data_IF_963668127323
#
_entry.id   IF_963668127323
#
_cell.length_a   1.000
_cell.length_b   1.000
_cell.length_c   1.000
_cell.angle_alpha   90.00
_cell.angle_beta   90.00
_cell.angle_gamma   90.00
#
_symmetry.space_group_name_H-M   'P 1'
#
loop_
_entity.id
_entity.type
_entity.pdbx_description
1 polymer ?
#
# COMPACT_ATOMS: atom_id res chain seq x y z
N UNK A 1 -1.37 28.34 47.68
CA UNK A 1 -1.49 28.00 46.53
C UNK A 1 -1.03 28.94 45.03
N UNK A 2 -0.21 28.59 44.68
CA UNK A 2 -0.76 29.64 43.63
C UNK A 2 -1.04 29.32 42.26
N UNK A 3 -1.70 30.42 41.87
CA UNK A 3 -2.56 30.62 40.88
C UNK A 3 -2.40 29.34 39.37
N UNK A 4 -1.22 29.32 39.28
CA UNK A 4 -0.75 28.60 38.36
C UNK A 4 -1.10 26.76 38.75
N UNK A 5 -1.05 26.42 39.97
CA UNK A 5 -1.50 25.05 40.47
C UNK A 5 -3.05 25.09 40.63
N UNK A 6 -3.51 26.05 41.09
CA UNK A 6 -5.15 26.16 40.92
C UNK A 6 -5.70 25.91 39.30
N UNK A 7 -5.13 26.63 38.52
CA UNK A 7 -5.39 26.23 36.97
C UNK A 7 -5.15 24.78 36.77
N UNK A 8 -3.75 24.05 36.93
CA UNK A 8 -2.85 22.50 36.63
C UNK A 8 -4.57 21.88 37.18
N UNK A 9 -4.70 21.82 38.14
CA UNK A 9 -5.68 21.16 38.90
C UNK A 9 -6.93 21.17 38.68
N UNK A 10 -7.68 22.87 38.16
CA UNK A 10 -8.87 22.54 37.48
C UNK A 10 -8.79 21.78 36.12
N UNK A 11 -7.66 22.11 35.29
CA UNK A 11 -7.90 21.09 34.24
C UNK A 11 -7.09 20.02 34.41
N UNK A 12 -6.78 19.47 35.26
CA UNK A 12 -6.98 18.09 35.33
C UNK A 12 -8.17 17.23 36.01
N UNK A 13 -9.02 17.53 36.78
CA UNK A 13 -10.37 17.51 37.31
C UNK A 13 -11.55 17.41 35.98
N UNK A 14 -11.21 18.67 35.22
CA UNK A 14 -12.22 18.50 33.66
C UNK A 14 -11.13 17.41 32.93
N UNK A 15 -10.24 16.79 32.39
CA UNK A 15 -10.05 15.92 32.36
C UNK A 15 -10.46 15.00 32.66
N UNK A 16 -10.42 14.46 34.14
CA UNK A 16 -10.90 13.20 34.45
C UNK A 16 -12.53 13.38 34.34
N UNK A 17 -13.14 14.33 34.59
CA UNK A 17 -14.70 14.35 34.52
C UNK A 17 -14.67 14.56 33.02
N UNK A 18 -14.47 14.66 32.31
CA UNK A 18 -14.54 14.38 30.53
C UNK A 18 -14.50 12.86 30.71
N UNK A 19 -13.25 12.04 30.89
CA UNK A 19 -12.97 11.21 31.05
C UNK A 19 -14.24 9.71 31.09
N UNK A 20 -14.03 10.18 32.56
CA UNK A 20 -15.35 9.83 33.31
C UNK A 20 -16.91 9.54 32.56
N UNK A 21 -17.22 10.83 31.65
CA UNK A 21 -18.37 10.96 31.12
C UNK A 21 -18.39 10.54 29.89
N UNK A 22 -17.48 10.49 29.19
CA UNK A 22 -17.32 9.78 28.45
C UNK A 22 -17.44 8.53 28.70
N UNK A 23 -18.40 7.69 28.82
CA UNK A 23 -18.82 6.29 29.08
C UNK A 23 -19.21 5.59 27.86
N UNK A 24 -18.78 4.54 28.44
CA UNK A 24 -18.68 3.87 27.01
C UNK A 24 -20.27 3.76 26.23
N UNK A 25 -20.79 3.89 24.75
CA UNK A 25 -21.68 3.61 24.09
C UNK A 25 -22.13 2.53 24.61
N UNK A 26 -23.29 2.10 24.94
CA UNK A 26 -23.70 0.77 25.82
C UNK A 26 -23.69 -0.16 23.99
N UNK A 27 -23.95 0.43 22.98
CA UNK A 27 -23.63 -0.43 21.51
C UNK A 27 -22.46 -0.57 21.16
N UNK A 28 -21.33 -0.22 21.85
CA UNK A 28 -19.89 -0.26 20.82
C UNK A 28 -19.66 -1.70 21.54
N UNK A 29 -18.74 -2.37 20.64
CA UNK A 29 -17.72 -3.42 20.99
C UNK A 29 -17.28 -3.45 22.39
N UNK A 30 -16.51 -4.32 22.94
CA UNK A 30 -15.86 -4.81 24.31
C UNK A 30 -14.68 -3.67 23.74
N UNK A 31 -14.11 -3.50 24.75
CA UNK A 31 -11.96 -3.26 24.27
C UNK A 31 -11.57 -2.20 25.86
N UNK A 32 -10.66 -2.14 25.74
CA UNK A 32 -9.55 -1.39 27.13
C UNK A 32 -10.17 -0.20 27.73
N UNK A 33 -9.80 0.07 27.65
CA UNK A 33 -9.70 1.70 29.01
C UNK A 33 -8.46 2.35 28.15
N UNK A 34 -9.06 3.74 27.37
CA UNK A 34 -8.80 4.52 26.28
C UNK A 34 -8.32 5.81 27.40
N UNK A 35 -7.40 6.24 27.63
CA UNK A 35 -6.64 7.73 27.88
C UNK A 35 -7.58 8.97 27.24
N UNK A 36 -7.55 10.29 28.05
CA UNK A 36 -7.63 11.06 27.33
C UNK A 36 -7.03 11.71 26.09
N UNK A 37 -7.48 11.98 24.95
CA UNK A 37 -7.00 12.48 23.72
C UNK A 37 -6.10 11.40 23.27
N UNK A 38 -4.98 11.00 23.46
CA UNK A 38 -4.33 9.89 23.10
C UNK A 38 -4.94 8.36 23.30
N UNK A 39 -6.09 8.11 23.71
CA UNK A 39 -6.62 6.63 23.66
C UNK A 39 -5.78 5.68 24.11
N UNK A 40 -5.22 4.34 23.47
CA UNK A 40 -4.71 3.70 23.71
C UNK A 40 -3.08 3.43 22.99
N UNK A 41 -2.33 4.43 22.54
CA UNK A 41 -1.71 4.65 21.87
C UNK A 41 -0.77 4.39 22.99
N UNK A 42 0.18 4.81 24.34
CA UNK A 42 0.50 4.59 25.09
C UNK A 42 0.76 2.90 25.39
N UNK A 43 0.34 2.33 25.17
CA UNK A 43 -0.09 0.95 25.42
C UNK A 43 0.48 -0.01 24.56
N UNK A 44 0.48 0.55 23.27
CA UNK A 44 0.93 -0.15 22.65
C UNK A 44 2.03 -0.31 22.16
N UNK A 45 2.99 -1.16 21.54
CA UNK A 45 3.82 -1.65 21.78
C UNK A 45 4.26 -1.11 19.60
N UNK A 46 6.05 -1.52 19.20
CA UNK A 46 5.79 -1.52 17.83
C UNK A 46 5.58 -1.85 16.96
N UNK A 47 4.72 -3.27 17.84
CA UNK A 47 3.92 -4.36 16.78
C UNK A 47 2.78 -4.46 16.72
N UNK A 48 2.10 -3.55 16.65
CA UNK A 48 0.35 -3.35 17.20
C UNK A 48 -0.66 -4.77 16.73
N UNK A 49 -0.14 -5.25 15.86
CA UNK A 49 -0.73 -6.56 15.46
C UNK A 49 -0.85 -7.11 16.44
N UNK A 50 0.39 -7.52 17.74
CA UNK A 50 0.70 -8.72 18.37
C UNK A 50 -0.08 -8.16 19.77
N UNK A 51 -0.26 -6.47 20.31
CA UNK A 51 -0.79 -6.01 20.98
C UNK A 51 -2.67 -6.31 20.75
N UNK A 52 -3.41 -6.25 19.19
CA UNK A 52 -4.12 -6.32 18.69
C UNK A 52 -4.92 -8.02 19.43
N UNK A 53 -3.66 -9.07 18.81
CA UNK A 53 -3.71 -10.22 19.69
C UNK A 53 -4.26 -10.83 20.76
N UNK A 54 -3.54 -9.79 21.38
CA UNK A 54 -3.64 -9.73 22.69
C UNK A 54 -4.79 -9.27 23.47
N UNK A 55 -5.51 -8.37 22.84
CA UNK A 55 -6.50 -8.25 23.37
C UNK A 55 -7.82 -8.64 22.98
N UNK A 56 -7.63 -9.33 21.50
CA UNK A 56 -8.79 -10.14 21.07
C UNK A 56 -9.13 -11.82 21.93
N UNK A 57 -7.63 -12.23 23.05
CA UNK A 57 -8.23 -12.77 24.22
C UNK A 57 -8.80 -12.22 25.09
N UNK A 58 -8.63 -11.34 25.31
CA UNK A 58 -9.68 -10.86 26.69
C UNK A 58 -10.46 -10.02 25.86
N UNK A 59 -10.95 -9.39 25.18
CA UNK A 59 -12.61 -8.87 24.89
C UNK A 59 -13.49 -9.27 23.77
N UNK A 60 -12.47 -10.38 22.78
CA UNK A 60 -13.17 -11.20 21.85
C UNK A 60 -12.13 -11.05 20.16
N UNK A 61 -13.07 -11.61 19.71
CA UNK A 61 -12.33 -11.20 18.30
C UNK A 61 -12.78 -9.87 18.10
N UNK A 62 -13.87 -9.29 17.91
CA UNK A 62 -14.23 -7.97 17.80
C UNK A 62 -14.44 -7.16 18.99
N UNK A 63 -13.22 -6.15 19.03
CA UNK A 63 -13.40 -5.26 19.81
C UNK A 63 -13.00 -4.02 19.85
N UNK A 64 -13.32 -2.95 20.67
CA UNK A 64 -13.22 -1.42 20.29
C UNK A 64 -11.89 -0.62 21.15
N UNK A 65 -11.44 0.76 20.64
CA UNK A 65 -10.14 1.18 21.07
C UNK A 65 -10.21 2.50 20.82
N UNK A 66 -9.73 3.17 21.46
CA UNK A 66 -9.35 4.91 20.93
C UNK A 66 -7.86 5.19 20.46
N UNK A 67 -7.89 5.09 19.11
CA UNK A 67 -6.48 5.30 18.51
C UNK A 67 -6.44 7.17 18.21
N UNK A 68 -5.97 7.72 19.39
CA UNK A 68 -5.95 9.41 18.90
C UNK A 68 -7.38 10.04 19.09
N UNK A 69 -7.58 10.58 18.14
CA UNK A 69 -8.55 11.19 17.80
C UNK A 69 -9.80 9.81 17.16
N UNK A 70 -9.16 9.13 16.48
CA UNK A 70 -10.38 7.80 16.33
C UNK A 70 -10.84 7.10 17.11
N UNK A 71 -11.95 6.62 16.55
CA UNK A 71 -12.39 5.69 17.24
C UNK A 71 -12.50 4.01 16.57
N UNK A 72 -11.79 3.02 17.00
CA UNK A 72 -11.58 2.13 16.27
C UNK A 72 -12.33 0.95 16.27
N UNK A 73 -12.57 0.03 15.55
CA UNK A 73 -13.24 -1.36 16.02
C UNK A 73 -12.02 -2.36 15.02
N UNK A 74 -11.77 -3.07 15.98
CA UNK A 74 -10.87 -4.21 15.71
C UNK A 74 -11.30 -5.69 15.21
N UNK A 75 -11.63 -6.10 13.99
CA UNK A 75 -11.45 -7.82 13.53
C UNK A 75 -10.58 -7.97 13.77
N UNK A 76 -10.45 -9.29 14.67
CA UNK A 76 -9.36 -10.09 15.00
C UNK A 76 -9.49 -11.40 14.19
N UNK A 77 -10.33 -12.04 13.68
CA UNK A 77 -10.44 -13.33 12.85
C UNK A 77 -11.34 -12.96 11.40
N UNK A 78 -11.10 -14.46 10.92
CA UNK A 78 -11.60 -14.56 9.63
C UNK A 78 -13.09 -14.27 9.11
N UNK A 79 -13.68 -14.71 9.64
CA UNK A 79 -15.46 -14.82 10.05
C UNK A 79 -15.96 -13.52 10.10
N UNK A 80 -15.48 -12.70 10.96
CA UNK A 80 -16.43 -11.15 11.46
C UNK A 80 -15.40 -10.28 10.13
N UNK A 81 -14.19 -9.97 9.84
CA UNK A 81 -13.58 -9.37 9.26
C UNK A 81 -14.29 -9.71 7.76
N UNK A 82 -14.22 -11.08 6.91
CA UNK A 82 -15.22 -11.34 6.12
C UNK A 82 -16.34 -10.73 5.75
N UNK A 83 -17.62 -10.89 7.06
CA UNK A 83 -19.10 -10.41 7.20
C UNK A 83 -18.81 -8.93 6.76
N UNK A 84 -17.81 -8.23 7.73
CA UNK A 84 -17.89 -6.31 8.08
C UNK A 84 -17.51 -6.58 6.60
N UNK A 85 -16.49 -6.81 5.86
CA UNK A 85 -16.07 -5.82 4.07
C UNK A 85 -16.84 -6.38 3.62
N UNK A 86 -18.14 -7.23 3.14
CA UNK A 86 -19.29 -7.27 2.59
C UNK A 86 -20.15 -6.90 2.86
N UNK A 87 -20.07 -5.82 3.67
CA UNK A 87 -20.91 -4.80 3.53
C UNK A 87 -21.17 -3.24 3.39
N UNK A 88 -21.80 -2.88 2.47
CA UNK A 88 -21.00 -1.04 2.00
C UNK A 88 -21.27 -0.35 3.31
N UNK A 89 -21.21 -0.26 4.47
CA UNK A 89 -20.68 0.63 4.98
C UNK A 89 -19.22 0.54 5.82
N UNK A 90 -18.27 -0.52 5.23
CA UNK A 90 -17.25 -0.42 5.13
C UNK A 90 -16.41 0.07 3.98
N UNK A 91 -16.97 0.19 2.99
CA UNK A 91 -16.43 1.12 1.22
C UNK A 91 -15.74 1.98 2.14
N UNK A 92 -15.95 3.28 2.92
CA UNK A 92 -15.26 4.55 3.36
C UNK A 92 -13.69 4.26 3.50
N UNK A 93 -13.14 5.34 3.38
CA UNK A 93 -11.95 5.49 4.09
C UNK A 93 -11.74 6.24 4.58
N UNK A 94 -11.01 6.73 6.30
CA UNK A 94 -10.89 8.22 6.81
C UNK A 94 -10.34 8.64 5.94
N UNK A 95 -11.01 10.66 5.90
CA UNK A 95 -10.51 11.74 5.26
C UNK A 95 -8.70 11.78 5.28
N UNK A 96 -8.62 11.62 6.91
CA UNK A 96 -7.16 11.78 6.68
C UNK A 96 -5.88 10.57 6.02
N UNK A 97 -5.31 11.24 5.32
CA UNK A 97 -3.92 10.26 4.64
C UNK A 97 -3.38 10.74 4.82
N UNK A 98 -1.86 9.74 5.07
CA UNK A 98 -0.51 10.50 4.94
C UNK A 98 0.14 10.78 3.21
N UNK A 99 -0.57 10.27 2.50
CA UNK A 99 -0.75 11.04 1.18
C UNK A 99 -1.06 11.93 1.05
N UNK A 100 -0.19 13.01 -0.06
CA UNK A 100 -1.32 13.82 -0.16
C UNK A 100 -1.74 13.50 -1.73
N UNK A 101 -2.81 13.68 -1.32
CA UNK A 101 -4.06 13.83 -2.64
C UNK A 101 -4.70 14.89 -3.43
N UNK A 102 -5.07 15.27 -4.38
CA UNK A 102 -5.11 16.36 -5.16
C UNK A 102 -6.70 16.60 -4.34
N UNK A 103 -6.49 17.94 -4.72
CA UNK A 103 -8.25 18.69 -4.02
C UNK A 103 -8.96 17.97 -4.67
N UNK A 104 -9.30 18.04 -6.07
CA UNK A 104 -10.38 17.22 -6.65
C UNK A 104 -10.39 16.02 -6.71
N UNK A 105 -9.46 14.89 -5.94
CA UNK A 105 -9.58 13.53 -6.01
C UNK A 105 -10.46 13.62 -4.14
N UNK A 106 -10.09 14.81 -3.50
CA UNK A 106 -10.72 14.78 -2.31
C UNK A 106 -12.42 15.21 -2.23
N UNK A 107 -12.82 16.57 -3.04
CA UNK A 107 -13.88 16.97 -3.27
C UNK A 107 -15.07 16.20 -3.77
N UNK A 108 -14.43 14.91 -4.53
CA UNK A 108 -14.87 14.63 -5.83
C UNK A 108 -15.00 12.60 -4.85
N UNK A 109 -14.73 12.92 -3.54
CA UNK A 109 -14.32 11.94 -2.82
C UNK A 109 -13.99 10.49 -3.88
N UNK A 110 -13.17 10.34 -4.95
CA UNK A 110 -12.81 9.47 -5.80
C UNK A 110 -12.48 8.00 -5.38
N UNK A 111 -11.85 8.14 -4.01
CA UNK A 111 -11.31 7.42 -3.31
C UNK A 111 -12.00 6.69 -2.23
N UNK A 112 -13.15 7.59 -2.55
CA UNK A 112 -14.20 6.96 -1.14
C UNK A 112 -15.73 6.37 -1.84
N UNK A 113 -16.61 5.68 -0.83
CA UNK A 113 -17.96 5.56 -1.29
C UNK A 113 -18.16 5.01 -2.57
N UNK A 114 -19.23 5.36 -3.67
CA UNK A 114 -19.64 5.47 -4.68
C UNK A 114 -18.64 5.35 -5.48
N UNK A 115 -18.10 7.13 -5.71
CA UNK A 115 -17.40 7.24 -6.63
C UNK A 115 -16.17 5.97 -6.64
N UNK A 116 -15.54 5.78 -5.38
CA UNK A 116 -14.22 5.23 -5.42
C UNK A 116 -14.94 3.58 -6.22
N UNK A 117 -16.55 3.00 -6.07
CA UNK A 117 -16.66 1.76 -6.45
C UNK A 117 -16.46 2.11 -8.22
N UNK A 118 -17.22 2.97 -8.92
CA UNK A 118 -17.03 3.53 -10.00
C UNK A 118 -14.94 3.28 -10.51
N UNK A 119 -14.23 4.31 -10.00
CA UNK A 119 -12.96 3.87 -10.57
C UNK A 119 -12.52 2.76 -10.17
N UNK A 120 -12.37 2.02 -9.67
CA UNK A 120 -12.46 0.95 -9.25
C UNK A 120 -12.77 -0.33 -10.45
N UNK A 121 -14.10 -0.11 -10.56
CA UNK A 121 -14.64 -0.72 -11.23
C UNK A 121 -13.98 -0.97 -13.19
N UNK A 122 -14.13 0.51 -13.21
CA UNK A 122 -13.15 0.94 -14.46
C UNK A 122 -11.73 0.68 -14.51
N UNK A 123 -10.72 0.80 -13.73
CA UNK A 123 -9.61 0.25 -13.51
C UNK A 123 -9.41 -1.06 -13.87
N UNK A 124 -9.85 -1.79 -13.10
CA UNK A 124 -9.87 -3.13 -12.80
C UNK A 124 -10.09 -3.77 -14.56
N UNK A 125 -11.21 -2.89 -15.27
CA UNK A 125 -11.52 -3.63 -16.86
C UNK A 125 -10.35 -3.05 -17.38
N UNK A 126 -10.01 -1.95 -17.22
CA UNK A 126 -8.75 -1.20 -17.93
C UNK A 126 -8.03 -1.83 -18.02
N UNK A 127 -7.18 -2.24 -17.21
CA UNK A 127 -6.17 -3.46 -16.34
C UNK A 127 -6.07 -4.76 -17.33
N UNK A 128 -7.48 -5.43 -17.10
CA UNK A 128 -7.82 -6.87 -18.18
C UNK A 128 -8.19 -6.53 -19.37
N UNK A 129 -8.10 -5.66 -20.24
CA UNK A 129 -7.99 -4.97 -21.35
C UNK A 129 -6.80 -4.60 -21.26
N UNK A 130 -6.05 -4.58 -21.18
CA UNK A 130 -4.22 -3.93 -21.43
C UNK A 130 -3.50 -5.57 -21.38
N UNK A 131 -4.25 -6.24 -20.50
CA UNK A 131 -3.51 -8.32 -20.52
C UNK A 131 -3.19 -8.48 -19.06
N UNK A 132 -3.59 -7.74 -18.36
CA UNK A 132 -3.45 -8.08 -16.74
C UNK A 132 -4.49 -9.23 -16.16
N UNK A 133 -3.87 -10.40 -15.98
CA UNK A 133 -3.88 -11.43 -15.43
C UNK A 133 -4.42 -12.24 -16.48
N UNK A 134 -3.55 -12.29 -17.65
CA UNK A 134 -3.69 -12.67 -19.26
C UNK A 134 -2.22 -13.19 -19.77
N UNK A 135 -2.37 -14.15 -20.59
CA UNK A 135 -1.08 -14.51 -21.06
C UNK A 135 -0.07 -13.26 -21.80
N UNK A 136 -0.70 -12.37 -21.54
CA UNK A 136 -0.12 -11.14 -22.20
C UNK A 136 1.07 -10.97 -21.42
N UNK A 137 0.28 -10.48 -20.03
CA UNK A 137 1.15 -10.13 -18.81
C UNK A 137 2.66 -10.86 -18.61
N UNK A 138 1.93 -12.44 -18.55
CA UNK A 138 2.79 -13.18 -18.34
C UNK A 138 4.18 -13.32 -19.08
N UNK A 139 3.80 -13.10 -20.30
CA UNK A 139 5.16 -12.64 -21.93
C UNK A 139 6.00 -11.34 -20.80
N UNK A 140 5.54 -10.17 -21.04
CA UNK A 140 6.15 -9.10 -20.43
C UNK A 140 6.72 -9.34 -19.40
N UNK A 141 6.16 -10.26 -18.05
CA UNK A 141 6.93 -10.68 -16.55
C UNK A 141 7.99 -11.50 -17.33
N UNK A 142 7.90 -12.91 -17.81
CA UNK A 142 9.30 -13.10 -18.91
C UNK A 142 10.46 -12.52 -19.26
N UNK A 143 9.44 -11.17 -20.14
CA UNK A 143 11.05 -10.72 -20.78
C UNK A 143 11.99 -9.73 -19.57
N UNK A 144 10.79 -8.97 -18.75
CA UNK A 144 11.28 -8.20 -17.24
C UNK A 144 12.23 -9.55 -16.94
N UNK A 145 12.05 -10.86 -16.45
CA UNK A 145 12.58 -11.41 -15.57
C UNK A 145 14.03 -12.15 -16.79
N UNK A 146 13.79 -11.85 -17.56
CA UNK A 146 15.48 -12.28 -17.76
C UNK A 146 16.55 -11.22 -17.79
N UNK A 147 16.26 -9.67 -18.15
CA UNK A 147 16.43 -8.54 -18.05
C UNK A 147 16.97 -8.54 -16.21
N UNK A 148 16.32 -9.06 -15.62
CA UNK A 148 16.77 -9.07 -13.88
C UNK A 148 18.06 -10.12 -14.08
N UNK A 149 17.60 -11.28 -14.40
CA UNK A 149 18.69 -12.64 -14.58
C UNK A 149 19.97 -11.72 -15.15
N UNK A 150 20.01 -11.59 -16.36
CA UNK A 150 21.47 -10.46 -17.15
C UNK A 150 21.92 -9.89 -16.37
N UNK A 151 21.19 -9.37 -15.14
CA UNK A 151 22.10 -8.12 -14.65
C UNK A 151 22.52 -8.66 -13.25
N UNK A 152 21.65 -10.38 -12.63
CA UNK A 152 22.39 -10.45 -11.72
C UNK A 152 23.90 -11.13 -12.41
N UNK A 153 23.29 -12.21 -13.26
CA UNK A 153 24.57 -12.75 -14.03
C UNK A 153 25.97 -11.55 -13.96
N UNK A 154 25.50 -10.32 -14.14
CA UNK A 154 27.06 -9.47 -14.39
C UNK A 154 27.66 -8.80 -13.36
N UNK A 155 26.87 -9.58 -12.31
CA UNK A 155 27.62 -9.77 -10.62
C UNK A 155 28.73 -10.41 -10.26
N UNK A 156 28.89 -11.61 -10.79
CA UNK A 156 29.67 -12.34 -10.60
C UNK A 156 29.94 -13.21 -9.48
N UNK A 157 28.81 -13.38 -9.21
CA UNK A 157 28.68 -14.15 -7.88
C UNK A 157 29.04 -12.86 -6.35
N UNK A 158 29.21 -11.74 -6.87
CA UNK A 158 29.79 -11.11 -5.65
C UNK A 158 28.30 -10.12 -4.98
N UNK A 159 28.65 -10.17 -3.42
CA UNK A 159 27.44 -9.69 -2.80
C UNK A 159 27.43 -8.37 -3.11
N UNK A 160 26.07 -8.44 -3.72
CA UNK A 160 24.76 -7.73 -3.90
C UNK A 160 23.50 -7.39 -3.27
N UNK A 161 23.11 -5.68 -3.66
CA UNK A 161 22.26 -5.33 -2.69
C UNK A 161 21.01 -6.13 -3.28
N UNK A 162 20.42 -7.09 -3.17
CA UNK A 162 19.16 -7.62 -4.17
C UNK A 162 18.11 -6.72 -3.90
N UNK A 163 17.54 -5.75 -2.74
CA UNK A 163 16.51 -4.65 -2.58
C UNK A 163 16.70 -4.10 -4.23
N UNK A 164 17.27 -3.45 -4.44
CA UNK A 164 17.68 -2.63 -5.47
C UNK A 164 17.58 -3.11 -6.89
N UNK A 165 17.79 -3.95 -7.07
CA UNK A 165 17.54 -4.95 -8.31
C UNK A 165 16.00 -5.11 -8.33
N UNK A 166 15.75 -6.09 -7.16
CA UNK A 166 14.13 -6.30 -7.28
C UNK A 166 13.03 -5.11 -7.58
N UNK A 167 13.15 -3.32 -6.56
CA UNK A 167 13.06 -2.66 -6.96
C UNK A 167 12.77 -2.24 -7.84
N UNK A 168 13.77 -2.07 -9.04
CA UNK A 168 13.58 -1.70 -10.85
C UNK A 168 12.50 -2.59 -11.15
N UNK A 169 12.57 -4.19 -10.93
CA UNK A 169 12.35 -4.74 -11.57
C UNK A 169 10.58 -5.31 -11.64
N UNK A 170 10.34 -5.12 -10.44
CA UNK A 170 8.75 -5.05 -9.84
C UNK A 170 8.31 -3.95 -10.30
N UNK A 171 8.77 -2.57 -10.41
CA UNK A 171 8.29 -1.41 -11.19
C UNK A 171 7.90 -1.74 -12.35
N UNK A 172 9.17 -1.54 -13.39
CA UNK A 172 8.82 -1.82 -14.56
C UNK A 172 7.55 -2.86 -15.23
N UNK A 173 7.39 -4.04 -14.17
CA UNK A 173 5.84 -4.51 -14.36
C UNK A 173 4.64 -3.98 -14.11
N UNK A 174 4.57 -3.55 -13.64
CA UNK A 174 3.41 -2.13 -13.47
C UNK A 174 3.47 -0.84 -14.25
N UNK A 175 4.95 -0.46 -14.15
CA UNK A 175 4.79 0.51 -15.39
C UNK A 175 4.41 0.62 -17.07
N UNK A 176 4.66 -0.62 -17.54
CA UNK A 176 4.44 -1.11 -18.69
C UNK A 176 2.69 -1.09 -19.23
N UNK A 177 1.98 -1.08 -18.06
CA UNK A 177 0.38 -1.23 -17.55
C UNK A 177 -0.10 0.17 -17.61
N UNK A 178 0.84 0.99 -17.00
CA UNK A 178 0.47 2.39 -16.48
C UNK A 178 0.86 3.60 -17.56
N UNK A 179 2.09 3.07 -18.19
CA UNK A 179 2.77 4.39 -19.11
C UNK A 179 3.02 4.14 -20.54
N UNK A 180 2.99 2.27 -20.49
CA UNK A 180 3.13 1.56 -22.05
C UNK A 180 4.35 1.25 -22.38
N UNK A 181 5.03 1.64 -21.56
CA UNK A 181 7.02 1.28 -21.75
C UNK A 181 7.48 0.76 -20.76
N UNK A 182 8.43 0.35 -20.69
CA UNK A 182 9.50 -0.33 -20.00
C UNK A 182 10.75 0.76 -20.08
N UNK A 183 11.34 0.67 -18.73
CA UNK A 183 12.57 1.47 -18.03
C UNK A 183 13.90 0.24 -18.22
N UNK A 184 15.26 0.81 -19.02
CA UNK A 184 16.46 0.02 -18.68
C UNK A 184 16.98 0.56 -17.48
N UNK A 185 17.65 -0.35 -17.04
CA UNK A 185 18.56 -0.09 -15.68
C UNK A 185 18.88 1.08 -15.49
N UNK A 186 19.24 1.70 -16.51
CA UNK A 186 20.33 3.01 -16.74
C UNK A 186 19.21 4.51 -17.23
N UNK A 187 18.41 3.93 -17.08
CA UNK A 187 17.18 5.65 -17.46
C UNK A 187 17.36 6.20 -16.44
N UNK A 188 17.70 7.03 -16.44
CA UNK A 188 17.45 8.52 -15.26
C UNK A 188 15.99 8.46 -14.71
N UNK A 189 14.79 8.30 -15.53
CA UNK A 189 13.56 8.13 -15.29
C UNK A 189 13.23 7.32 -13.94
N UNK A 190 13.67 5.97 -14.77
CA UNK A 190 13.47 4.77 -13.82
C UNK A 190 14.60 5.08 -12.12
N UNK A 191 15.64 5.54 -12.29
CA UNK A 191 16.49 5.86 -11.06
C UNK A 191 15.44 6.78 -10.33
N UNK A 192 14.53 7.78 -10.93
CA UNK A 192 13.87 8.63 -10.03
C UNK A 192 12.68 8.28 -9.50
N UNK A 193 11.78 6.93 -10.02
CA UNK A 193 10.47 6.28 -9.87
C UNK A 193 10.73 5.66 -8.73
N UNK A 194 11.94 4.73 -8.79
CA UNK A 194 12.67 3.65 -7.88
C UNK A 194 13.45 4.35 -6.56
N UNK A 195 13.91 5.92 -6.53
CA UNK A 195 14.16 6.44 -5.71
C UNK A 195 12.65 7.16 -4.81
N UNK A 196 11.59 7.30 -5.58
CA UNK A 196 10.21 7.71 -5.15
C UNK A 196 9.62 6.79 -4.42
N UNK A 197 9.69 5.61 -4.85
CA UNK A 197 9.08 3.99 -4.01
C UNK A 197 9.57 4.56 -2.96
N UNK A 198 11.10 3.92 -2.82
CA UNK A 198 11.71 4.00 -2.00
C UNK A 198 11.84 4.73 -0.62
N UNK A 199 11.41 6.18 -0.81
CA UNK A 199 11.47 7.15 0.28
C UNK A 199 10.23 7.26 0.66
N UNK A 200 9.30 7.37 -0.28
CA UNK A 200 8.15 7.22 0.34
C UNK A 200 7.74 6.00 1.32
N UNK A 201 7.64 4.91 1.10
CA UNK A 201 7.75 3.47 1.85
C UNK A 201 8.47 3.66 3.27
N UNK A 202 9.98 4.64 3.25
CA UNK A 202 10.42 4.49 4.44
C UNK A 202 9.80 5.97 5.31
N UNK A 203 9.58 6.66 4.43
CA UNK A 203 8.75 7.90 5.29
C UNK A 203 7.43 7.70 5.79
N UNK A 204 6.28 6.47 5.13
CA UNK A 204 5.37 6.63 5.57
C UNK A 204 5.25 5.45 6.68
N UNK A 205 5.79 5.01 7.20
CA UNK A 205 5.62 4.21 8.78
C UNK A 205 6.55 5.39 9.41
N UNK A 206 6.85 6.75 9.43
CA UNK A 206 7.12 7.94 10.32
C UNK A 206 5.74 8.57 10.40
N UNK A 207 5.29 8.82 9.14
CA UNK A 207 4.12 9.99 9.03
C UNK A 207 2.89 9.18 9.74
N UNK A 208 2.85 8.29 9.62
CA UNK A 208 1.53 7.25 9.88
C UNK A 208 0.51 7.68 11.03
N UNK A 209 1.32 8.04 12.19
CA UNK A 209 0.94 8.68 13.31
C UNK A 209 -0.26 9.84 13.17
N UNK A 210 -0.10 10.91 12.33
CA UNK A 210 -0.90 12.03 11.93
C UNK A 210 -2.20 11.43 11.71
N UNK A 211 -2.30 10.38 11.19
CA UNK A 211 -3.76 10.18 10.64
C UNK A 211 -4.22 9.49 12.07
N UNK A 212 -3.79 9.76 13.24
CA UNK A 212 -4.36 9.71 14.42
C UNK A 212 -4.11 10.63 15.61
N UNK A 213 -3.26 11.88 15.10
CA UNK A 213 -3.43 13.24 15.82
C UNK A 213 -3.34 14.09 14.57
N UNK A 214 -4.59 14.19 13.91
CA UNK A 214 -4.57 15.29 12.51
C UNK A 214 -4.61 16.54 12.94
N UNK A 215 -5.06 17.19 14.81
CA UNK A 215 -4.57 18.52 15.06
C UNK A 215 -3.01 18.66 15.68
N UNK A 216 -2.18 17.71 15.93
CA UNK A 216 -0.82 18.24 15.67
C UNK A 216 0.27 18.05 14.67
N UNK A 217 -0.64 17.27 13.67
CA UNK A 217 -0.03 17.23 12.25
C UNK A 217 0.32 18.57 11.66
N UNK A 218 -1.08 19.45 11.91
CA UNK A 218 -1.29 20.90 11.73
C UNK A 218 -0.39 21.79 12.55
N UNK A 219 -0.06 21.35 13.56
CA UNK A 219 1.00 22.30 14.09
C UNK A 219 2.17 22.25 13.72
N UNK A 220 2.66 20.59 13.76
CA UNK A 220 4.41 20.01 13.30
C UNK A 220 4.77 20.78 11.99
N UNK A 221 3.28 20.42 11.01
CA UNK A 221 3.79 21.03 9.56
C UNK A 221 3.87 22.42 9.51
N UNK A 222 3.13 23.53 10.14
CA UNK A 222 3.27 24.40 10.12
C UNK A 222 4.65 25.05 10.73
N UNK A 223 5.14 24.27 11.31
CA UNK A 223 6.92 24.91 12.18
C UNK A 223 8.01 23.78 11.44
N UNK A 224 7.39 22.90 10.39
CA UNK A 224 8.65 21.92 9.25
C UNK A 224 8.70 20.96 9.85
N UNK A 225 8.27 20.06 11.14
CA UNK A 225 8.70 19.85 11.85
C UNK A 225 7.84 18.39 11.57
N UNK A 226 8.78 17.35 12.39
CA UNK A 226 7.58 15.56 11.85
C UNK A 226 8.23 15.15 10.70
N UNK A 227 9.02 15.20 9.73
CA UNK A 227 9.26 14.66 9.08
C UNK A 227 8.68 14.63 7.25
N UNK A 228 7.54 14.88 7.51
CA UNK A 228 5.99 15.70 6.74
C UNK A 228 7.20 16.53 5.42
N UNK A 229 7.60 17.37 5.32
CA UNK A 229 8.42 17.98 4.36
C UNK A 229 9.21 17.16 3.51
N UNK A 230 9.69 16.12 3.59
CA UNK A 230 10.63 15.22 3.22
C UNK A 230 9.57 14.16 2.22
N UNK A 231 8.44 13.83 2.41
CA UNK A 231 7.53 13.13 1.41
C UNK A 231 6.95 13.98 0.71
N UNK A 232 5.93 15.07 1.68
CA UNK A 232 5.96 15.91 0.30
C UNK A 232 6.60 16.56 -0.63
N UNK A 233 7.95 16.11 -0.61
CA UNK A 233 8.75 16.62 -1.94
C UNK A 233 9.01 15.10 -2.60
N UNK A 234 9.34 14.51 -2.22
CA UNK A 234 8.83 12.71 -2.71
C UNK A 234 7.89 12.93 -3.49
N UNK A 235 6.66 13.06 -2.89
CA UNK A 235 5.19 13.30 -3.64
C UNK A 235 5.04 14.36 -4.94
N UNK A 236 5.73 15.18 -4.34
CA UNK A 236 6.16 16.45 -5.31
C UNK A 236 6.60 16.04 -7.08
N UNK A 237 7.49 15.52 -5.95
CA UNK A 237 8.47 15.02 -7.57
C UNK A 237 7.78 13.86 -8.44
N UNK A 238 7.17 12.53 -7.61
CA UNK A 238 6.84 11.82 -8.47
C UNK A 238 5.32 12.46 -8.77
N UNK A 239 4.79 13.32 -8.87
CA UNK A 239 3.28 13.80 -9.41
C UNK A 239 3.83 14.88 -10.73
N UNK A 240 4.64 15.26 -10.54
CA UNK A 240 5.63 16.31 -11.44
C UNK A 240 5.56 14.98 -12.58
N UNK A 241 6.21 13.93 -12.59
CA UNK A 241 6.55 12.95 -13.65
C UNK A 241 5.13 12.58 -14.09
N UNK A 242 4.31 12.23 -12.95
CA UNK A 242 2.88 11.70 -13.77
C UNK A 242 2.39 12.72 -14.64
N UNK A 243 2.07 14.10 -13.83
CA UNK A 243 2.01 15.32 -14.92
C UNK A 243 1.83 15.27 -16.06
N UNK A 244 3.62 15.53 -16.44
CA UNK A 244 4.46 15.21 -17.71
C UNK A 244 3.62 13.72 -18.37
N UNK A 245 3.87 12.77 -17.68
CA UNK A 245 3.36 11.79 -18.42
C UNK A 245 2.32 11.97 -19.36
N UNK A 246 1.17 12.34 -18.12
CA UNK A 246 -0.24 12.62 -18.82
C UNK A 246 -0.38 13.42 -20.25
N UNK A 247 0.38 14.30 -19.54
CA UNK A 247 0.46 15.82 -20.55
C UNK A 247 1.00 14.86 -21.83
N UNK A 248 1.98 13.90 -21.82
CA UNK A 248 2.73 13.31 -23.33
C UNK A 248 1.90 12.68 -23.59
N UNK A 249 0.83 11.57 -23.59
CA UNK A 249 -0.25 10.59 -23.91
C UNK A 249 -1.18 11.77 -24.44
N UNK A 250 -2.08 13.27 -23.37
CA UNK A 250 -2.86 13.74 -24.00
C UNK A 250 -2.63 14.34 -25.12
N UNK A 251 -1.07 14.60 -25.86
CA UNK A 251 -0.83 14.80 -27.46
C UNK A 251 -0.87 13.85 -27.94
N UNK A 252 -0.37 12.78 -27.72
CA UNK A 252 -0.11 11.65 -28.86
C UNK A 252 -1.43 10.49 -28.47
N UNK A 253 -2.67 10.86 -27.97
CA UNK A 253 -3.84 9.99 -27.86
C UNK A 253 -4.22 9.66 -29.09
N UNK A 254 -4.46 8.00 -29.37
CA UNK A 254 -5.44 7.79 -30.59
C UNK A 254 -6.17 6.76 -29.86
N UNK A 255 -7.60 7.30 -30.14
CA UNK A 255 -9.00 6.67 -29.94
C UNK A 255 -9.14 5.10 -30.07
N UNK A 256 -8.19 4.89 -31.33
CA UNK A 256 -8.02 3.18 -32.03
C UNK A 256 -7.64 2.16 -31.24
N UNK A 257 -6.10 3.42 -31.04
CA UNK A 257 -5.50 2.01 -30.37
C UNK A 257 -4.85 2.81 -28.93
N UNK A 258 -5.19 1.61 -27.60
CA UNK A 258 -4.91 2.21 -26.22
C UNK A 258 -3.72 1.31 -25.92
N UNK A 259 -2.96 2.50 -25.12
CA UNK A 259 -1.27 1.80 -24.69
C UNK A 259 -1.36 1.43 -24.02
N UNK A 260 -2.10 2.08 -23.05
CA UNK A 260 -1.72 1.81 -21.28
C UNK A 260 -3.20 2.65 -20.42
N UNK A 261 -3.09 2.34 -19.33
CA UNK A 261 -4.23 2.84 -18.63
C UNK A 261 -3.98 4.40 -18.56
N UNK A 262 -3.24 5.11 -18.84
CA UNK A 262 -2.91 6.54 -18.73
C UNK A 262 -3.98 7.01 -20.18
N UNK A 263 -4.01 6.33 -21.47
CA UNK A 263 -4.73 6.56 -22.32
C UNK A 263 -6.02 6.41 -22.43
N UNK A 264 -6.56 4.99 -21.76
CA UNK A 264 -7.69 4.52 -21.10
C UNK A 264 -8.59 5.51 -20.35
N UNK A 265 -7.72 6.01 -19.11
CA UNK A 265 -8.37 7.05 -18.15
C UNK A 265 -8.84 8.28 -18.76
N UNK A 266 -7.39 8.53 -19.85
CA UNK A 266 -7.76 10.23 -20.94
C UNK A 266 -9.17 10.12 -21.26
N UNK A 267 -9.57 8.86 -22.62
CA UNK A 267 -10.68 8.26 -23.15
C UNK A 267 -11.61 8.41 -22.19
N UNK A 268 -11.58 7.96 -20.74
CA UNK A 268 -12.64 7.72 -20.16
C UNK A 268 -13.40 8.93 -19.78
N UNK A 269 -12.61 10.30 -19.20
CA UNK A 269 -12.81 11.79 -18.73
C UNK A 269 -13.42 12.35 -19.81
N UNK A 270 -13.19 12.10 -21.39
CA UNK A 270 -14.15 12.52 -22.42
C UNK A 270 -15.43 12.32 -22.76
N UNK A 271 -15.45 10.76 -22.38
CA UNK A 271 -16.81 10.60 -22.36
C UNK A 271 -17.65 10.50 -21.46
N UNK A 272 -17.37 10.17 -19.98
CA UNK A 272 -18.21 10.49 -18.97
C UNK A 272 -19.10 12.09 -18.42
N UNK A 273 -17.78 13.03 -18.80
CA UNK A 273 -18.17 14.27 -18.31
C UNK A 273 -18.19 14.09 -16.28
N UNK A 274 -17.88 13.49 -15.69
CA UNK A 274 -18.33 12.79 -14.69
C UNK A 274 -16.77 13.87 -13.83
N UNK A 275 -17.21 14.76 -12.87
CA UNK A 275 -15.97 15.20 -11.92
C UNK A 275 -14.94 14.43 -11.17
N UNK A 276 -15.35 13.28 -10.64
CA UNK A 276 -14.84 12.39 -10.24
C UNK A 276 -13.81 11.79 -11.49
N UNK A 277 -13.87 11.88 -12.37
CA UNK A 277 -12.87 11.38 -13.59
C UNK A 277 -12.31 12.60 -14.21
N UNK A 278 -11.22 12.90 -13.63
CA UNK A 278 -10.83 14.32 -14.18
C UNK A 278 -9.10 13.99 -13.84
N UNK A 279 -8.36 14.61 -14.58
CA UNK A 279 -6.66 14.65 -14.60
C UNK A 279 -5.74 14.68 -13.46
N UNK A 280 -6.47 15.50 -12.47
CA UNK A 280 -5.73 15.44 -11.19
C UNK A 280 -6.12 13.78 -10.03
N UNK A 281 -7.51 13.11 -10.51
CA UNK A 281 -7.88 11.92 -10.08
C UNK A 281 -6.80 10.80 -10.59
N UNK A 282 -6.92 11.06 -12.26
CA UNK A 282 -5.57 9.92 -12.62
C UNK A 282 -4.18 10.27 -12.22
N UNK A 283 -3.57 11.77 -11.89
CA UNK A 283 -2.87 11.39 -11.41
C UNK A 283 -2.73 10.66 -10.08
N UNK A 284 -3.63 9.99 -9.26
CA UNK A 284 -3.49 10.11 -7.87
C UNK A 284 -3.75 8.78 -7.92
N UNK A 285 -4.56 8.13 -8.88
CA UNK A 285 -4.87 6.73 -9.05
C UNK A 285 -3.65 5.61 -9.93
N UNK A 286 -2.78 6.57 -11.01
CA UNK A 286 -1.35 6.30 -11.09
C UNK A 286 -0.46 6.16 -10.38
N UNK A 287 -0.52 7.09 -8.84
CA UNK A 287 0.71 7.16 -7.88
C UNK A 287 0.07 5.37 -7.26
N UNK A 288 -1.33 5.54 -6.90
CA UNK A 288 -1.75 4.51 -6.32
C UNK A 288 -1.34 3.35 -6.37
N UNK A 289 -1.53 2.97 -7.73
CA UNK A 289 -1.69 1.54 -8.29
C UNK A 289 0.09 1.47 -8.53
N UNK A 290 0.87 2.04 -9.10
CA UNK A 290 2.26 2.20 -9.50
C UNK A 290 3.02 1.61 -7.71
N UNK A 291 2.65 2.61 -6.74
CA UNK A 291 3.38 2.05 -5.46
C UNK A 291 2.83 1.02 -5.01
N UNK A 292 1.36 0.26 -4.65
CA UNK A 292 0.92 -0.72 -4.89
C UNK A 292 1.64 -1.78 -5.09
N UNK A 293 1.24 -1.89 -6.50
CA UNK A 293 1.61 -3.18 -7.51
C UNK A 293 3.36 -3.35 -7.34
N UNK A 294 4.28 -2.05 -7.34
CA UNK A 294 5.59 -2.78 -7.19
C UNK A 294 6.40 -2.75 -5.63
N UNK A 295 5.83 -2.29 -4.62
CA UNK A 295 6.78 -2.44 -3.07
C UNK A 295 6.02 -3.88 -2.69
N UNK A 296 4.69 -4.03 -2.85
CA UNK A 296 4.18 -5.26 -2.44
C UNK A 296 4.84 -6.39 -2.71
N UNK A 297 4.97 -6.35 -4.40
CA UNK A 297 6.09 -7.73 -4.90
C UNK A 297 7.46 -7.99 -4.56
N UNK A 298 7.93 -6.53 -4.76
CA UNK A 298 9.16 -6.34 -4.17
C UNK A 298 9.78 -6.99 -2.91
N UNK A 299 8.69 -6.47 -1.60
CA UNK A 299 8.82 -6.73 -0.39
C UNK A 299 8.49 -8.55 -0.30
N UNK A 300 7.48 -8.75 -0.87
CA UNK A 300 7.40 -10.44 -0.86
C UNK A 300 8.67 -11.31 -1.22
N UNK A 301 9.39 -10.86 -2.69
CA UNK A 301 10.23 -11.30 -3.28
C UNK A 301 11.90 -11.55 -2.70
N UNK A 302 11.99 -10.27 -1.79
CA UNK A 302 12.85 -10.18 -0.79
C UNK A 302 12.91 -11.28 0.66
N UNK A 303 11.56 -10.85 1.04
CA UNK A 303 11.65 -11.91 1.95
C UNK A 303 11.57 -13.36 1.18
N UNK A 304 11.04 -14.16 0.28
CA UNK A 304 11.24 -15.31 -0.12
C UNK A 304 13.01 -15.85 -0.50
N UNK A 305 13.90 -14.64 -1.07
CA UNK A 305 15.36 -14.95 -1.33
C UNK A 305 16.13 -15.14 0.06
N UNK A 306 15.60 -14.21 0.88
CA UNK A 306 16.41 -14.23 2.06
C UNK A 306 15.74 -15.68 3.23
N UNK A 307 14.78 -15.90 2.62
CA UNK A 307 14.17 -17.40 3.16
C UNK A 307 14.92 -18.60 2.73
N UNK A 308 15.21 -18.13 1.21
CA UNK A 308 16.00 -19.17 0.73
C UNK A 308 17.27 -19.56 1.14
N UNK A 309 17.91 -18.39 1.26
CA UNK A 309 19.65 -18.58 1.78
C UNK A 309 19.47 -18.91 3.41
N UNK A 310 18.45 -18.43 4.16
CA UNK A 310 18.30 -19.27 5.50
C UNK A 310 17.60 -20.29 5.89
N UNK A 311 17.17 -20.88 4.77
CA UNK A 311 16.90 -22.83 4.61
C UNK A 311 17.30 -23.50 3.83
N UNK A 312 18.03 -23.67 3.87
CA UNK A 312 19.20 -24.59 2.86
C UNK A 312 18.26 -25.62 2.18
N UNK A 313 17.84 -26.57 3.31
CA UNK A 313 16.88 -27.79 2.95
C UNK A 313 15.44 -27.41 2.29
N UNK A 314 15.16 -26.64 2.64
CA UNK A 314 13.69 -25.52 1.93
C UNK A 314 14.04 -25.11 0.30
N UNK A 315 14.97 -24.44 0.32
CA UNK A 315 16.02 -24.08 -0.83
C UNK A 315 15.94 -25.61 -2.09
N UNK A 316 16.94 -26.48 -1.30
CA UNK A 316 17.10 -27.53 -2.23
C UNK A 316 15.89 -28.10 -2.40
N UNK A 317 14.88 -28.48 -1.63
CA UNK A 317 13.62 -29.39 -2.17
C UNK A 317 12.47 -28.22 -3.18
N UNK A 318 12.66 -26.99 -3.03
CA UNK A 318 12.04 -25.93 -3.97
C UNK A 318 12.64 -26.26 -5.70
N UNK A 319 14.27 -26.08 -5.63
CA UNK A 319 15.21 -26.33 -6.24
C UNK A 319 14.84 -27.62 -7.55
N UNK A 320 14.62 -28.69 -6.29
CA UNK A 320 14.53 -30.05 -7.05
C UNK A 320 13.07 -30.26 -7.46
N UNK A 321 12.27 -29.18 -7.28
CA UNK A 321 10.59 -29.70 -7.57
C UNK A 321 10.91 -28.51 -8.96
N UNK A 322 11.23 -27.65 -9.11
CA UNK A 322 11.77 -26.77 -10.40
C UNK A 322 12.53 -27.30 -11.44
N UNK A 323 13.52 -28.41 -10.84
CA UNK A 323 14.00 -29.08 -12.23
C UNK A 323 13.48 -30.42 -12.68
N UNK A 324 12.32 -30.82 -11.83
CA UNK A 324 11.74 -31.97 -12.21
C UNK A 324 10.19 -31.32 -13.11
N UNK A 325 9.83 -30.31 -12.87
CA UNK A 325 9.04 -29.78 -13.74
C UNK A 325 9.18 -28.99 -14.67
N UNK A 326 10.04 -28.19 -14.11
CA UNK A 326 10.20 -27.07 -15.96
C UNK A 326 11.48 -27.54 -16.49
N UNK A 327 12.15 -28.06 -15.93
CA UNK A 327 13.52 -28.26 -17.03
C UNK A 327 14.58 -27.06 -16.76
N UNK A 328 15.97 -27.11 -17.09
CA UNK A 328 16.36 -25.69 -16.91
C UNK A 328 16.99 -25.42 -18.68
N UNK A 329 16.02 -26.01 -19.60
CA UNK A 329 15.98 -25.33 -20.68
C UNK A 329 14.57 -24.45 -21.18
N UNK A 330 13.83 -24.52 -20.60
CA UNK A 330 12.54 -23.39 -20.49
C UNK A 330 12.62 -22.34 -19.00
N UNK A 331 12.28 -21.10 -19.41
CA UNK A 331 11.35 -20.38 -18.42
C UNK A 331 10.15 -21.33 -17.90
N UNK A 332 9.55 -20.73 -16.48
CA UNK A 332 8.20 -20.84 -15.92
C UNK A 332 7.03 -20.77 -16.81
N UNK A 333 5.92 -21.39 -16.48
CA UNK A 333 5.48 -20.83 -17.11
C UNK A 333 4.27 -20.85 -16.23
N UNK A 334 2.68 -19.77 -15.97
CA UNK A 334 1.80 -19.70 -14.98
C UNK A 334 1.44 -21.23 -14.38
N UNK A 335 1.51 -22.08 -15.30
CA UNK A 335 0.44 -23.32 -15.48
C UNK A 335 1.32 -24.48 -14.54
N UNK A 336 2.69 -24.28 -14.87
CA UNK A 336 3.54 -25.15 -13.80
C UNK A 336 3.40 -25.07 -12.36
N UNK A 337 2.60 -24.31 -11.85
CA UNK A 337 2.33 -23.77 -10.25
C UNK A 337 1.59 -25.16 -10.25
N UNK A 338 0.69 -25.56 -11.17
CA UNK A 338 -0.36 -26.86 -10.24
C UNK A 338 0.66 -28.14 -10.27
N UNK A 339 1.47 -28.34 -10.65
CA UNK A 339 2.71 -29.37 -10.74
C UNK A 339 3.48 -29.02 -9.64
N UNK A 340 3.86 -27.43 -8.84
CA UNK A 340 4.76 -27.35 -8.15
C UNK A 340 4.05 -27.47 -6.72
N UNK A 341 3.43 -27.88 -6.12
CA UNK A 341 2.85 -27.96 -4.52
C UNK A 341 3.28 -27.83 -3.72
N UNK A 342 4.81 -28.29 -3.63
CA UNK A 342 5.60 -27.76 -2.39
C UNK A 342 5.89 -26.14 -2.51
N UNK A 343 6.66 -25.96 -3.81
CA UNK A 343 7.06 -24.37 -4.05
C UNK A 343 5.78 -23.32 -3.59
N UNK A 344 4.24 -24.17 -3.77
CA UNK A 344 3.77 -23.18 -3.89
C UNK A 344 3.17 -23.31 -2.28
N UNK A 345 3.14 -24.09 -1.48
CA UNK A 345 3.44 -24.26 -0.10
C UNK A 345 4.12 -23.84 0.37
N UNK A 346 5.35 -22.96 -0.10
CA UNK A 346 6.59 -22.47 0.74
C UNK A 346 6.48 -20.88 0.32
N UNK A 347 5.76 -20.15 -0.86
CA UNK A 347 5.44 -19.33 -0.72
C UNK A 347 4.10 -19.22 0.06
N UNK A 348 2.95 -19.64 0.49
CA UNK A 348 1.99 -20.03 1.01
C UNK A 348 2.03 -19.23 2.49
N UNK A 349 3.05 -20.09 2.90
CA UNK A 349 3.65 -20.26 4.52
C UNK A 349 4.74 -18.88 4.32
N UNK A 350 5.44 -18.54 3.54
CA UNK A 350 6.37 -17.21 3.58
C UNK A 350 4.79 -15.83 3.70
N UNK A 351 3.88 -15.70 3.04
CA UNK A 351 3.16 -14.66 2.94
C UNK A 351 2.54 -14.88 4.54
N UNK A 352 2.02 -15.97 5.00
CA UNK A 352 1.33 -16.15 6.24
C UNK A 352 2.40 -15.87 7.45
N UNK A 353 3.57 -16.14 7.46
CA UNK A 353 4.48 -15.99 8.52
C UNK A 353 5.17 -14.43 8.38
N UNK A 354 5.54 -14.26 7.19
CA UNK A 354 6.10 -12.92 6.81
C UNK A 354 4.59 -12.15 6.08
N UNK A 355 3.78 -11.51 6.87
CA UNK A 355 2.78 -10.61 6.36
C UNK A 355 3.82 -9.25 6.20
N UNK A 356 2.93 -9.18 5.16
CA UNK A 356 4.09 -7.45 4.88
C UNK A 356 2.83 -6.43 5.19
N UNK A 357 1.60 -6.65 5.48
CA UNK A 357 0.73 -5.26 5.93
C UNK A 357 -0.08 -6.32 6.47
N UNK A 358 0.62 -6.44 8.29
CA UNK A 358 0.03 -7.51 9.23
C UNK A 358 -1.44 -6.74 9.99
N UNK A 359 -1.59 -5.29 9.60
CA UNK A 359 -2.89 -4.72 9.29
C UNK A 359 -3.32 -4.05 8.44
N UNK A 360 -4.15 -4.22 8.30
CA UNK A 360 -5.15 -3.20 6.87
C UNK A 360 -5.20 -2.02 6.97
N UNK A 361 -5.29 -1.60 5.65
CA UNK A 361 -5.24 -0.02 5.41
C UNK A 361 -6.48 0.08 6.32
N UNK A 362 -6.87 1.30 7.06
CA UNK A 362 -8.12 1.98 7.80
C UNK A 362 -9.16 2.03 6.73
N UNK A 363 -10.30 1.66 7.23
CA UNK A 363 -11.66 1.79 6.79
C UNK A 363 -12.90 2.50 7.67
#
# INVERSE_FOLDING_TARGET
MDSLTLILITVFVILILYWILQGRNSKSPPGPVNLPIVGYIPFMTSKPYLDFDKLAKVYGPVFSLKLGSHYAVIFNDFYSTKEAFAQDAFIGRPPESPFELNKETIETEAFNGLPWIEQRRFSLQMFRDLGFGRPRMEELIKEEIMDLLEHLEKTEEKPTEVRSVLASSTSNNIAILIFGYRLSYDDPRRKLLDYCIRESARQAGQVTWQIFFPWLAKILNFFNLGGTSTLSKVNKTFRNYVDKEIQQHEKTLNEADIRDYIDGYLLEIRKRHDPAFCKPVLADMVGTFFGAGSETVRLTLEWLLLTMAAYPDVQKQVQTEIDEVISRERLPTWKDHLQMPYTEAVIMELMRWKTIIPINILR
#
